data_IF_342349303220
#
_entry.id   IF_342349303220
#
_cell.length_a   1.000
_cell.length_b   1.000
_cell.length_c   1.000
_cell.angle_alpha   90.00
_cell.angle_beta   90.00
_cell.angle_gamma   90.00
#
_symmetry.space_group_name_H-M   'P 1'
#
loop_
_entity.id
_entity.type
_entity.pdbx_description
1 polymer ?
#
# COMPACT_ATOMS: atom_id res chain seq x y z
N UNK A 1 -0.23 19.89 0.71
CA UNK A 1 -0.19 19.28 -1.23
C UNK A 1 1.05 18.01 -0.98
N UNK A 2 1.78 17.80 -0.03
CA UNK A 2 2.96 17.30 0.16
C UNK A 2 3.11 15.20 0.67
N UNK A 3 1.66 14.72 1.14
CA UNK A 3 1.60 13.80 1.24
C UNK A 3 1.26 12.54 0.24
N UNK A 4 0.55 12.84 -0.48
CA UNK A 4 -0.57 12.03 -1.48
C UNK A 4 0.74 11.42 -2.64
N UNK A 5 2.02 11.88 -2.83
CA UNK A 5 2.67 11.26 -3.98
C UNK A 5 4.28 10.52 -3.58
N UNK A 6 4.37 10.27 -1.93
CA UNK A 6 5.83 9.71 -2.19
C UNK A 6 5.38 7.98 -1.78
N UNK A 7 4.49 7.34 -1.20
CA UNK A 7 3.94 6.17 -1.27
C UNK A 7 4.40 5.45 -1.99
N UNK A 8 3.03 5.86 -3.08
CA UNK A 8 2.69 5.24 -4.19
C UNK A 8 4.53 5.03 -4.92
N UNK A 9 5.07 6.03 -5.59
CA UNK A 9 6.37 6.45 -5.67
C UNK A 9 7.05 4.94 -5.29
N UNK A 10 7.54 5.02 -3.89
CA UNK A 10 7.81 3.73 -3.31
C UNK A 10 7.83 3.06 -3.50
N UNK A 11 6.76 2.47 -3.55
CA UNK A 11 5.84 1.12 -3.96
C UNK A 11 6.44 0.80 -5.61
N UNK A 12 6.39 1.76 -6.58
CA UNK A 12 6.67 1.28 -7.70
C UNK A 12 8.61 1.16 -7.75
N UNK A 13 9.08 2.11 -7.21
CA UNK A 13 10.39 1.65 -6.85
C UNK A 13 11.20 0.99 -6.55
N UNK A 14 10.09 0.31 -5.13
CA UNK A 14 10.63 -1.01 -4.82
C UNK A 14 10.30 -2.31 -5.66
N UNK A 15 9.14 -1.93 -6.30
CA UNK A 15 8.80 -3.38 -7.64
C UNK A 15 9.49 -3.49 -8.52
N UNK A 16 10.44 -2.20 -8.82
CA UNK A 16 11.40 -2.28 -10.09
C UNK A 16 12.48 -3.09 -9.52
N UNK A 17 12.79 -2.73 -8.41
CA UNK A 17 14.22 -2.91 -7.54
C UNK A 17 13.78 -4.91 -7.22
N UNK A 18 12.69 -5.01 -7.16
CA UNK A 18 12.50 -6.19 -6.85
C UNK A 18 12.83 -7.12 -7.52
N UNK A 19 13.61 -8.74 -7.17
CA UNK A 19 13.52 -9.39 -8.26
C UNK A 19 12.06 -10.42 -8.68
N UNK A 20 11.86 -10.89 -9.45
CA UNK A 20 10.36 -11.86 -9.93
C UNK A 20 10.57 -12.89 -8.97
N UNK A 21 9.53 -13.28 -8.12
CA UNK A 21 8.72 -14.02 -7.15
C UNK A 21 9.79 -13.36 -6.10
N UNK A 22 9.80 -12.13 -5.77
CA UNK A 22 9.97 -11.74 -4.74
C UNK A 22 8.94 -11.11 -4.09
N UNK A 23 8.85 -10.77 -2.84
CA UNK A 23 8.00 -10.39 -1.61
C UNK A 23 8.14 -8.84 -1.04
N UNK A 24 7.09 -7.59 -1.25
CA UNK A 24 7.40 -7.09 -0.89
C UNK A 24 6.48 -6.55 0.29
N UNK A 25 6.67 -5.88 1.68
CA UNK A 25 6.18 -6.27 2.65
C UNK A 25 5.80 -4.22 3.14
N UNK A 26 4.73 -4.11 3.35
CA UNK A 26 3.96 -2.65 3.36
C UNK A 26 3.49 -2.75 4.58
N UNK A 27 4.00 -2.09 5.34
CA UNK A 27 3.64 -1.36 6.87
C UNK A 27 2.46 -0.25 7.11
N UNK A 28 1.64 -0.61 8.31
CA UNK A 28 0.49 0.63 8.33
C UNK A 28 -0.61 1.11 7.17
N UNK A 29 -0.94 0.13 6.48
CA UNK A 29 -2.07 0.09 5.15
C UNK A 29 -3.25 -0.10 5.57
N UNK A 30 -4.00 -0.20 7.00
CA UNK A 30 -4.58 0.32 7.76
C UNK A 30 -5.19 1.43 8.75
N UNK A 31 -4.06 2.27 8.56
CA UNK A 31 -4.21 3.42 9.26
C UNK A 31 -4.73 3.42 10.17
N UNK A 32 -4.99 2.57 11.43
CA UNK A 32 -5.92 2.11 12.46
C UNK A 32 -7.07 2.18 12.51
N UNK A 33 -7.94 1.54 10.94
CA UNK A 33 -8.68 1.47 10.45
C UNK A 33 -9.42 2.89 9.99
N UNK A 34 -8.27 3.54 9.73
CA UNK A 34 -8.87 5.31 9.22
C UNK A 34 -9.63 5.13 7.48
N UNK A 35 -8.74 4.25 7.43
CA UNK A 35 -8.85 3.71 5.67
C UNK A 35 -10.43 3.17 5.30
N UNK A 36 -10.91 3.12 6.17
CA UNK A 36 -12.18 2.52 6.02
C UNK A 36 -13.68 3.45 6.15
N UNK A 37 -12.57 4.53 5.97
CA UNK A 37 -13.95 5.69 6.55
C UNK A 37 -14.03 6.81 5.02
N UNK A 38 -15.03 6.75 4.21
CA UNK A 38 -15.48 7.27 3.41
C UNK A 38 -14.80 8.85 2.97
N UNK A 39 -15.06 9.57 3.86
CA UNK A 39 -14.32 11.44 4.00
C UNK A 39 -12.92 11.11 4.89
N UNK A 40 -12.02 10.95 4.24
CA UNK A 40 -10.72 10.61 5.21
C UNK A 40 -10.49 12.01 5.31
N UNK A 41 -10.05 12.18 6.70
CA UNK A 41 -10.02 13.72 7.11
C UNK A 41 -8.24 14.25 7.05
N UNK A 42 -7.59 13.15 6.56
CA UNK A 42 -6.15 13.88 6.92
C UNK A 42 -5.85 13.51 5.12
N UNK A 43 -4.65 14.45 4.94
CA UNK A 43 -3.85 13.67 3.59
C UNK A 43 -2.98 12.11 3.54
N UNK A 44 -2.85 12.11 4.46
CA UNK A 44 -1.99 11.16 4.84
C UNK A 44 -3.16 9.67 4.90
N UNK A 45 -4.00 9.67 5.50
CA UNK A 45 -5.19 8.30 4.91
C UNK A 45 -5.84 8.19 3.40
N UNK A 46 -5.48 9.67 3.20
CA UNK A 46 -6.37 9.56 1.24
C UNK A 46 -4.79 9.06 0.81
N UNK A 47 -3.66 9.03 0.94
CA UNK A 47 -2.31 8.89 0.65
C UNK A 47 -2.39 7.19 0.47
N UNK A 48 -2.54 6.49 1.55
CA UNK A 48 -3.03 5.11 1.67
C UNK A 48 -4.21 4.32 1.30
N UNK A 49 -5.39 5.09 1.46
CA UNK A 49 -6.19 4.43 0.85
C UNK A 49 -6.12 4.27 -0.68
N UNK A 50 -5.61 5.76 -1.83
CA UNK A 50 -5.51 5.63 -3.06
C UNK A 50 -4.22 4.20 -3.24
N UNK A 51 -3.10 4.36 -2.44
CA UNK A 51 -1.95 3.31 -2.68
C UNK A 51 -2.74 1.91 -2.55
N UNK A 52 -3.52 1.50 -1.59
CA UNK A 52 -3.84 0.28 -1.30
C UNK A 52 -4.69 -0.05 -2.44
N UNK A 53 -5.43 0.94 -3.05
CA UNK A 53 -6.58 0.64 -3.88
C UNK A 53 -5.52 0.38 -5.79
N UNK A 54 -4.40 1.19 -5.45
CA UNK A 54 -3.58 1.01 -6.53
C UNK A 54 -2.99 -0.13 -7.02
N UNK A 55 -2.53 -0.67 -5.73
CA UNK A 55 -1.70 -2.55 -5.24
C UNK A 55 -2.55 -3.29 -5.21
N UNK A 56 -4.28 -3.17 -5.38
CA UNK A 56 -5.09 -4.09 -5.29
C UNK A 56 -5.28 -4.29 -6.38
N UNK A 57 -5.06 -3.46 -7.87
CA UNK A 57 -5.70 -3.41 -9.10
C UNK A 57 -4.40 -3.50 -9.87
N UNK A 58 -3.15 -3.64 -9.02
CA UNK A 58 -2.06 -4.04 -9.89
C UNK A 58 -1.65 -5.73 -10.36
N UNK A 59 -1.92 -5.94 -11.83
CA UNK A 59 -1.84 -7.31 -12.24
C UNK A 59 -0.06 -8.13 -11.77
N UNK A 60 0.55 -7.20 -11.51
CA UNK A 60 1.94 -7.80 -11.44
C UNK A 60 2.10 -8.34 -10.00
N UNK A 61 1.30 -8.27 -9.15
CA UNK A 61 1.31 -8.82 -7.87
C UNK A 61 0.09 -9.35 -7.71
N UNK A 62 0.37 -10.41 -6.37
CA UNK A 62 -0.42 -10.93 -5.59
C UNK A 62 -0.57 -10.45 -4.38
N UNK A 63 -1.68 -10.04 -3.74
CA UNK A 63 -1.78 -9.22 -2.81
C UNK A 63 -2.29 -10.14 -1.08
N UNK A 64 -1.60 -9.78 -0.35
CA UNK A 64 -2.58 -10.11 1.24
C UNK A 64 -2.46 -9.21 2.42
N UNK A 65 -3.10 -9.10 2.91
CA UNK A 65 -2.87 -8.13 3.81
C UNK A 65 -3.27 -9.42 5.47
N UNK A 66 -2.07 -9.13 5.92
CA UNK A 66 -1.96 -9.42 7.44
C UNK A 66 -2.44 -8.83 8.30
N UNK A 67 -3.26 -8.66 9.55
CA UNK A 67 -3.88 -8.06 10.57
C UNK A 67 -2.91 -8.40 11.76
N UNK A 68 -1.41 -7.62 11.04
CA UNK A 68 -0.57 -7.47 12.65
C UNK A 68 -0.18 -6.24 12.56
N UNK A 69 -0.34 -5.39 13.54
CA UNK A 69 0.06 -4.53 14.15
C UNK A 69 -1.01 -3.63 13.59
N UNK A 70 -0.68 -2.05 12.65
CA UNK A 70 -1.66 -1.42 12.02
C UNK A 70 -1.68 -1.95 10.56
N UNK A 71 -1.75 -3.49 10.24
CA UNK A 71 -1.99 -3.76 8.89
C UNK A 71 -0.61 -4.15 8.15
N UNK A 72 -0.43 -5.22 7.99
CA UNK A 72 0.81 -5.61 7.01
C UNK A 72 0.25 -5.86 5.58
N UNK A 73 0.94 -5.67 4.69
CA UNK A 73 0.15 -5.96 2.95
C UNK A 73 1.80 -7.06 2.71
N UNK A 74 1.57 -7.85 2.18
CA UNK A 74 2.57 -8.45 1.41
C UNK A 74 1.79 -8.54 0.19
N UNK A 75 3.06 -8.45 -0.99
CA UNK A 75 2.60 -8.26 -2.48
C UNK A 75 3.70 -9.32 -2.72
N UNK A 76 3.67 -10.19 -3.61
CA UNK A 76 4.25 -11.06 -3.90
C UNK A 76 4.09 -10.68 -5.58
N UNK A 77 5.23 -10.46 -6.28
CA UNK A 77 5.49 -9.85 -7.28
C UNK A 77 5.80 -11.16 -8.31
N UNK A 78 5.55 -11.28 -9.64
CA UNK A 78 4.82 -12.31 -10.43
C UNK A 78 6.21 -11.96 -11.11
#
# INVERSE_FOLDING_TARGET
MAGQTHCRKYYEKCLRLLKSRGILAIDGVLCNGAVLTKNSMTDKVQSIQQMNEAILRDARVFISILPLADGLMLCFKL
#
